data_IF_954068843198
#
_entry.id   IF_954068843198
#
_cell.length_a   1.000
_cell.length_b   1.000
_cell.length_c   1.000
_cell.angle_alpha   90.00
_cell.angle_beta   90.00
_cell.angle_gamma   90.00
#
_symmetry.space_group_name_H-M   'P 1'
#
loop_
_entity.id
_entity.type
_entity.pdbx_description
1 polymer ?
#
# COMPACT_ATOMS: atom_id res chain seq x y z
N UNK A 1 10.22 -31.35 -18.73
CA UNK A 1 10.23 -29.95 -18.34
C UNK A 1 10.66 -29.27 -19.37
N UNK A 2 9.56 -28.94 -20.07
CA UNK A 2 9.77 -27.86 -21.14
C UNK A 2 10.19 -26.79 -20.73
N UNK A 3 11.16 -25.85 -21.80
CA UNK A 3 11.09 -24.88 -21.23
C UNK A 3 10.34 -23.99 -21.81
N UNK A 4 9.56 -23.05 -20.79
CA UNK A 4 8.86 -21.92 -21.08
C UNK A 4 9.34 -20.75 -21.99
N UNK A 5 8.69 -20.89 -23.28
CA UNK A 5 9.23 -19.81 -23.78
C UNK A 5 8.95 -18.59 -23.49
N UNK A 6 10.00 -17.21 -23.55
CA UNK A 6 10.43 -16.05 -22.78
C UNK A 6 9.02 -15.02 -23.32
N UNK A 7 8.47 -14.54 -22.35
CA UNK A 7 6.88 -13.42 -22.77
C UNK A 7 7.28 -12.59 -23.67
N UNK A 8 8.20 -12.49 -24.57
CA UNK A 8 8.58 -11.54 -25.44
C UNK A 8 8.10 -11.56 -26.79
N UNK A 9 7.18 -12.30 -26.68
CA UNK A 9 6.55 -12.49 -28.44
C UNK A 9 5.71 -12.30 -28.39
N UNK A 10 5.23 -11.34 -28.56
CA UNK A 10 4.24 -10.06 -28.90
C UNK A 10 4.12 -9.11 -29.51
N UNK A 11 5.53 -8.23 -29.71
CA UNK A 11 5.90 -6.76 -30.76
C UNK A 11 5.24 -7.39 -31.95
N UNK A 12 3.77 -6.99 -31.86
CA UNK A 12 3.10 -6.80 -32.98
C UNK A 12 4.39 -6.22 -33.65
N UNK A 13 4.64 -6.58 -35.11
CA UNK A 13 5.63 -5.59 -35.88
C UNK A 13 5.53 -4.85 -36.23
N UNK A 14 5.97 -3.67 -35.30
CA UNK A 14 5.66 -1.99 -36.08
C UNK A 14 6.44 -1.89 -37.21
N UNK A 15 5.96 -2.08 -38.17
CA UNK A 15 6.39 -1.33 -39.65
C UNK A 15 6.54 0.05 -39.38
N UNK A 16 7.88 0.16 -39.43
CA UNK A 16 8.11 1.56 -39.02
C UNK A 16 7.77 2.52 -40.51
N UNK A 17 7.54 3.49 -40.56
CA UNK A 17 7.56 4.29 -41.64
C UNK A 17 9.06 4.88 -42.24
N UNK A 18 9.84 4.85 -43.32
CA UNK A 18 11.11 5.57 -43.33
C UNK A 18 10.36 7.09 -43.36
N UNK A 19 11.42 7.80 -43.32
CA UNK A 19 11.42 9.48 -43.29
C UNK A 19 10.60 9.69 -44.98
N UNK A 20 10.17 10.50 -44.51
CA UNK A 20 9.97 10.94 -46.22
C UNK A 20 11.08 11.70 -47.07
N UNK A 21 11.73 11.82 -48.00
CA UNK A 21 12.82 11.76 -48.82
C UNK A 21 12.06 13.39 -49.54
N UNK A 22 12.51 14.64 -49.65
CA UNK A 22 12.03 15.76 -50.00
C UNK A 22 13.18 16.00 -50.87
N UNK A 23 12.73 16.30 -52.23
CA UNK A 23 13.55 16.63 -53.27
C UNK A 23 12.81 18.26 -54.08
N UNK A 24 13.55 18.64 -54.70
CA UNK A 24 13.12 19.87 -55.66
C UNK A 24 12.53 19.75 -56.61
N UNK A 25 10.73 20.32 -56.49
CA UNK A 25 9.92 20.10 -57.91
C UNK A 25 9.15 19.16 -57.82
N UNK A 26 9.14 18.26 -56.22
CA UNK A 26 8.29 17.43 -55.66
C UNK A 26 6.98 18.43 -56.10
N UNK A 27 5.49 17.40 -56.25
CA UNK A 27 4.25 18.00 -55.90
C UNK A 27 3.94 17.36 -54.54
N UNK A 28 3.86 18.55 -53.29
CA UNK A 28 3.31 18.56 -52.36
C UNK A 28 2.07 18.01 -51.97
N UNK A 29 1.48 17.05 -51.25
CA UNK A 29 -0.08 16.08 -51.54
C UNK A 29 0.51 16.06 -50.00
N UNK A 30 -1.06 15.84 -48.75
CA UNK A 30 -1.28 15.24 -47.98
C UNK A 30 -0.78 14.13 -47.62
N UNK A 31 -1.07 13.22 -48.41
CA UNK A 31 0.17 11.84 -48.15
C UNK A 31 1.10 11.97 -47.42
N UNK A 32 2.86 13.04 -48.22
CA UNK A 32 3.91 12.95 -47.48
C UNK A 32 3.57 13.78 -46.06
N UNK A 33 2.98 14.92 -46.04
CA UNK A 33 2.67 15.08 -44.54
C UNK A 33 2.40 14.45 -43.10
N UNK A 34 1.04 13.28 -43.54
CA UNK A 34 0.77 12.40 -43.12
C UNK A 34 1.68 11.53 -42.68
N UNK A 35 2.49 10.45 -43.86
CA UNK A 35 4.05 9.74 -43.98
C UNK A 35 4.96 10.59 -42.73
N UNK A 36 5.26 12.18 -42.88
CA UNK A 36 6.68 12.22 -42.44
C UNK A 36 5.87 12.28 -40.28
N UNK A 37 4.35 13.02 -40.59
CA UNK A 37 4.04 12.91 -38.66
C UNK A 37 3.74 11.53 -38.48
N UNK A 38 3.36 10.25 -39.13
CA UNK A 38 3.48 8.93 -38.98
C UNK A 38 5.28 8.69 -38.21
N UNK A 39 6.19 9.23 -39.41
CA UNK A 39 7.55 8.53 -38.95
C UNK A 39 7.86 9.40 -37.78
N UNK A 40 7.65 10.67 -37.18
CA UNK A 40 7.58 10.93 -36.12
C UNK A 40 7.04 10.28 -34.83
N UNK A 41 6.25 10.32 -34.93
CA UNK A 41 4.86 9.51 -34.00
C UNK A 41 5.94 7.64 -33.60
N UNK A 42 5.96 7.14 -34.65
CA UNK A 42 6.86 5.94 -34.64
C UNK A 42 7.83 5.62 -34.31
N UNK A 43 9.14 7.05 -34.56
CA UNK A 43 9.86 7.22 -34.16
C UNK A 43 10.17 7.46 -32.18
N UNK A 44 9.16 8.23 -31.88
CA UNK A 44 8.89 8.57 -30.38
C UNK A 44 8.69 7.31 -29.85
N UNK A 45 7.57 6.48 -30.50
CA UNK A 45 6.82 5.37 -29.61
C UNK A 45 7.87 4.44 -29.14
N UNK A 46 8.78 4.42 -30.47
CA UNK A 46 9.98 3.23 -30.56
C UNK A 46 10.76 3.21 -29.60
N UNK A 47 11.24 4.88 -29.39
CA UNK A 47 11.91 5.37 -28.49
C UNK A 47 11.81 5.50 -27.07
N UNK A 48 10.68 5.73 -26.73
CA UNK A 48 9.84 5.68 -25.34
C UNK A 48 10.04 4.43 -24.81
N UNK A 49 9.53 3.34 -25.61
CA UNK A 49 9.07 1.44 -25.41
C UNK A 49 10.50 0.93 -25.06
N UNK A 50 11.37 1.31 -25.93
CA UNK A 50 12.65 0.67 -25.60
C UNK A 50 13.64 1.26 -24.58
N UNK A 51 13.46 2.62 -23.77
CA UNK A 51 14.43 3.09 -23.07
C UNK A 51 13.26 3.22 -21.87
N UNK A 52 11.92 3.16 -21.52
CA UNK A 52 11.30 3.07 -20.40
C UNK A 52 10.54 1.85 -20.07
N UNK A 53 10.45 1.05 -19.26
CA UNK A 53 8.96 0.10 -19.15
C UNK A 53 7.81 0.78 -18.76
N UNK A 54 6.79 -0.23 -19.82
CA UNK A 54 5.77 0.05 -19.56
C UNK A 54 5.52 1.34 -19.87
N UNK A 55 5.62 2.48 -20.94
CA UNK A 55 5.67 3.37 -21.06
C UNK A 55 4.56 4.31 -21.51
N UNK A 56 3.55 3.50 -20.96
CA UNK A 56 1.73 4.18 -21.15
C UNK A 56 1.35 4.22 -19.06
N UNK A 57 -0.45 4.76 -20.20
CA UNK A 57 -0.67 5.01 -18.20
C UNK A 57 -1.06 6.64 -17.83
N UNK A 58 -1.26 6.97 -16.79
CA UNK A 58 -1.71 7.71 -16.36
C UNK A 58 -0.80 8.72 -15.69
N UNK A 59 -0.47 9.90 -16.37
CA UNK A 59 0.06 11.03 -15.51
C UNK A 59 -1.00 12.06 -14.61
N UNK A 60 -2.09 11.70 -14.62
CA UNK A 60 -3.41 12.34 -13.57
C UNK A 60 -4.15 11.48 -13.85
N UNK A 61 -5.66 11.54 -12.89
CA UNK A 61 -6.54 11.23 -14.06
C UNK A 61 -7.70 11.84 -12.45
N UNK A 62 -8.85 11.42 -13.29
CA UNK A 62 -9.71 11.72 -11.94
C UNK A 62 -11.30 11.75 -12.28
N UNK A 63 -12.20 10.75 -12.21
CA UNK A 63 -13.63 10.55 -12.20
C UNK A 63 -14.79 10.80 -11.38
N UNK A 64 -15.72 11.65 -11.93
CA UNK A 64 -16.69 12.21 -11.23
C UNK A 64 -17.61 11.48 -10.27
N UNK A 65 -17.44 11.61 -8.89
CA UNK A 65 -18.69 11.28 -8.01
C UNK A 65 -19.91 11.50 -7.77
N UNK A 66 -20.43 12.80 -8.41
CA UNK A 66 -21.28 13.25 -8.55
C UNK A 66 -22.29 12.73 -9.77
N UNK A 67 -22.05 12.69 -10.67
CA UNK A 67 -22.09 11.53 -11.57
C UNK A 67 -22.46 10.55 -11.46
N UNK A 68 -21.36 9.77 -10.67
CA UNK A 68 -22.13 8.36 -10.75
C UNK A 68 -23.19 8.17 -9.28
N UNK A 69 -23.39 8.63 -8.49
CA UNK A 69 -24.71 9.37 -7.87
C UNK A 69 -25.89 9.14 -9.09
N UNK A 70 -25.86 9.86 -9.88
CA UNK A 70 -26.84 9.76 -11.12
C UNK A 70 -26.74 8.24 -11.99
N UNK A 71 -25.72 7.54 -11.51
CA UNK A 71 -25.62 6.11 -12.37
C UNK A 71 -25.29 6.60 -13.41
N UNK A 72 -24.00 7.14 -13.58
CA UNK A 72 -23.48 7.94 -15.15
C UNK A 72 -22.00 7.90 -14.61
N UNK A 73 -21.17 7.42 -15.48
CA UNK A 73 -19.38 8.02 -15.12
C UNK A 73 -19.04 8.89 -16.32
N UNK A 74 -18.71 9.83 -15.49
CA UNK A 74 -18.39 10.88 -16.27
C UNK A 74 -16.41 11.11 -15.63
N UNK A 75 -15.83 12.26 -16.79
CA UNK A 75 -14.72 12.26 -16.22
C UNK A 75 -13.93 13.77 -15.82
N UNK A 76 -13.69 14.26 -14.52
CA UNK A 76 -13.24 15.43 -14.34
C UNK A 76 -11.86 15.95 -14.95
N UNK A 77 -11.09 15.15 -15.06
CA UNK A 77 -9.85 15.34 -16.10
C UNK A 77 -8.95 14.09 -16.20
N UNK A 78 -8.17 13.68 -17.50
CA UNK A 78 -6.96 12.75 -17.42
C UNK A 78 -6.10 13.04 -18.03
N UNK A 79 -4.87 12.83 -18.21
CA UNK A 79 -3.19 13.16 -18.96
C UNK A 79 -2.97 11.86 -19.04
N UNK A 80 -2.44 11.03 -19.82
CA UNK A 80 -1.46 9.60 -19.92
C UNK A 80 -1.14 9.44 -21.56
N UNK A 81 -0.72 8.29 -21.52
CA UNK A 81 -0.54 7.70 -23.45
C UNK A 81 -0.79 6.61 -23.29
N UNK A 82 -1.66 6.12 -23.80
CA UNK A 82 -2.04 4.70 -24.25
C UNK A 82 -1.43 3.98 -24.57
N UNK A 83 -1.46 2.51 -24.82
CA UNK A 83 -0.47 1.47 -24.64
C UNK A 83 0.36 1.67 -26.66
N UNK A 84 -0.34 2.35 -27.26
CA UNK A 84 -0.15 2.19 -29.06
C UNK A 84 0.64 3.51 -28.99
N UNK A 85 0.92 5.02 -27.95
CA UNK A 85 1.64 5.75 -27.86
C UNK A 85 0.79 7.04 -28.18
N UNK A 86 -0.73 6.69 -28.03
CA UNK A 86 -1.70 7.88 -28.25
C UNK A 86 -1.50 8.71 -26.87
N UNK A 87 -0.69 10.26 -26.89
CA UNK A 87 -0.90 11.00 -25.69
C UNK A 87 -2.24 11.68 -25.47
N UNK A 88 -2.54 12.05 -24.54
CA UNK A 88 -3.91 13.02 -24.85
C UNK A 88 -4.20 13.73 -22.99
N UNK A 89 -4.39 14.34 -23.38
CA UNK A 89 -4.78 15.49 -21.69
C UNK A 89 -5.88 16.24 -22.25
N UNK A 90 -7.07 15.60 -20.69
CA UNK A 90 -8.47 16.65 -21.02
C UNK A 90 -8.45 17.20 -19.56
N UNK A 91 -9.44 18.34 -19.41
CA UNK A 91 -10.10 18.75 -21.00
C UNK A 91 -8.83 19.85 -21.73
N UNK A 92 -7.34 19.80 -21.23
CA UNK A 92 -7.02 20.90 -22.06
C UNK A 92 -6.71 21.00 -23.28
N UNK A 93 -6.79 20.07 -23.68
CA UNK A 93 -6.09 19.71 -24.87
C UNK A 93 -6.96 18.52 -26.19
N UNK A 94 -7.93 18.11 -25.67
CA UNK A 94 -8.81 16.96 -25.73
C UNK A 94 -9.86 17.01 -24.96
N UNK A 95 -11.24 16.71 -25.73
CA UNK A 95 -12.35 17.30 -25.29
C UNK A 95 -12.77 15.86 -24.20
N UNK A 96 -13.59 16.23 -23.13
CA UNK A 96 -13.88 14.64 -22.43
C UNK A 96 -14.73 14.00 -22.69
N UNK A 97 -14.50 12.46 -22.78
CA UNK A 97 -15.69 11.84 -23.60
C UNK A 97 -16.86 12.13 -23.18
N UNK A 98 -17.60 11.62 -23.62
CA UNK A 98 -19.12 11.70 -22.61
C UNK A 98 -19.78 11.30 -21.93
N UNK A 99 -20.52 11.42 -21.30
CA UNK A 99 -20.72 10.80 -19.94
C UNK A 99 -21.68 9.77 -19.88
N UNK A 100 -21.22 8.20 -19.69
CA UNK A 100 -21.85 7.36 -19.99
C UNK A 100 -22.41 6.60 -18.70
N UNK A 101 -23.93 5.93 -19.13
CA UNK A 101 -25.08 5.30 -17.94
C UNK A 101 -24.08 4.15 -18.11
N UNK A 102 -24.19 3.37 -16.67
CA UNK A 102 -23.73 1.97 -16.33
C UNK A 102 -24.60 0.84 -16.09
N UNK A 103 -26.05 1.29 -16.16
CA UNK A 103 -27.54 0.72 -15.53
C UNK A 103 -27.34 -0.83 -16.63
N UNK A 104 -27.34 -1.16 -17.88
CA UNK A 104 -26.93 -1.72 -18.63
C UNK A 104 -25.94 -3.34 -18.56
N UNK A 105 -24.74 -2.69 -17.78
CA UNK A 105 -23.78 -3.63 -17.74
C UNK A 105 -23.26 -3.68 -16.34
N UNK A 106 -23.98 -2.94 -15.01
CA UNK A 106 -23.99 -3.80 -13.78
C UNK A 106 -25.20 -3.90 -13.45
N UNK A 107 -25.67 -5.64 -13.86
CA UNK A 107 -26.54 -6.25 -13.05
C UNK A 107 -26.80 -5.96 -11.51
N UNK A 108 -27.73 -6.45 -11.29
CA UNK A 108 -27.93 -7.06 -9.50
C UNK A 108 -26.98 -8.20 -9.43
N UNK A 109 -26.79 -8.68 -9.84
CA UNK A 109 -26.08 -10.22 -9.62
C UNK A 109 -24.32 -9.87 -9.57
N UNK A 110 -23.54 -8.36 -9.94
CA UNK A 110 -22.16 -7.73 -10.58
C UNK A 110 -22.45 -6.94 -9.13
N UNK A 111 -21.07 -7.91 -8.96
CA UNK A 111 -20.04 -6.91 -7.30
C UNK A 111 -19.13 -5.86 -7.96
N UNK A 112 -18.72 -5.64 -8.79
CA UNK A 112 -17.70 -4.83 -9.62
C UNK A 112 -17.96 -4.69 -11.33
N UNK A 113 -17.28 -3.36 -11.42
CA UNK A 113 -17.62 -3.24 -12.91
C UNK A 113 -16.32 -1.75 -13.11
N UNK A 114 -15.68 -3.04 -13.75
CA UNK A 114 -13.93 -1.67 -14.54
C UNK A 114 -15.18 -1.06 -15.52
N UNK A 115 -14.09 0.52 -15.08
CA UNK A 115 -14.66 1.28 -16.24
C UNK A 115 -13.10 1.49 -17.07
N UNK A 116 -13.08 1.67 -18.23
CA UNK A 116 -11.80 1.83 -18.94
C UNK A 116 -12.25 3.16 -20.00
N UNK A 117 -11.10 3.96 -20.37
CA UNK A 117 -11.28 4.82 -21.20
C UNK A 117 -10.74 3.45 -22.49
N UNK A 118 -11.27 3.97 -23.70
CA UNK A 118 -11.11 2.92 -24.99
C UNK A 118 -10.68 3.74 -26.52
N UNK A 119 -9.81 3.43 -27.39
CA UNK A 119 -10.07 4.43 -28.24
C UNK A 119 -9.56 3.45 -29.40
N UNK A 120 -10.14 3.57 -30.68
CA UNK A 120 -10.13 3.10 -31.68
C UNK A 120 -9.03 2.46 -32.42
N UNK A 121 -8.33 1.29 -32.59
CA UNK A 121 -6.60 1.56 -33.15
C UNK A 121 -6.66 1.92 -34.53
N UNK A 122 -5.07 2.74 -34.38
CA UNK A 122 -4.31 3.18 -35.60
C UNK A 122 -4.37 1.77 -36.87
N UNK A 123 -5.09 2.44 -38.12
CA UNK A 123 -5.48 1.54 -38.98
C UNK A 123 -4.45 1.84 -40.49
N UNK A 124 -3.31 1.24 -40.76
CA UNK A 124 -2.77 1.23 -41.33
C UNK A 124 -3.21 1.09 -43.12
N UNK A 125 -3.61 2.07 -44.12
CA UNK A 125 -3.55 1.94 -45.25
C UNK A 125 -5.21 1.99 -45.30
N UNK A 126 -5.75 2.62 -44.14
CA UNK A 126 -7.32 2.62 -44.26
C UNK A 126 -7.61 3.90 -43.68
N UNK A 127 -8.98 4.15 -43.85
CA UNK A 127 -9.51 5.44 -43.05
C UNK A 127 -9.98 5.67 -41.59
N UNK A 128 -8.78 6.68 -40.87
CA UNK A 128 -8.47 6.58 -39.70
C UNK A 128 -8.92 8.04 -39.27
N UNK A 129 -10.01 8.88 -39.67
CA UNK A 129 -10.73 10.26 -39.43
C UNK A 129 -11.91 9.93 -40.49
N UNK A 130 -13.09 10.89 -39.69
CA UNK A 130 -14.16 10.91 -39.93
C UNK A 130 -14.71 12.29 -40.28
N UNK A 131 -15.19 13.02 -41.44
CA UNK A 131 -15.38 14.04 -41.36
C UNK A 131 -16.72 14.89 -40.96
N UNK A 132 -17.93 13.85 -41.57
CA UNK A 132 -19.15 14.16 -41.28
C UNK A 132 -19.72 12.95 -39.56
N UNK A 133 -21.01 13.65 -39.16
CA UNK A 133 -21.26 13.06 -38.09
C UNK A 133 -22.16 11.38 -38.72
N UNK A 134 -22.58 11.51 -40.04
CA UNK A 134 -23.21 10.09 -40.21
C UNK A 134 -22.02 8.80 -40.82
N UNK A 135 -20.69 9.24 -40.59
CA UNK A 135 -19.41 8.83 -41.16
C UNK A 135 -18.83 8.21 -39.37
N UNK A 136 -19.50 8.61 -38.01
CA UNK A 136 -19.01 8.59 -36.49
C UNK A 136 -19.96 6.76 -36.28
N UNK A 137 -19.78 5.93 -37.48
CA UNK A 137 -19.93 4.51 -36.53
C UNK A 137 -18.88 4.09 -36.27
N UNK A 138 -18.21 4.38 -34.60
CA UNK A 138 -17.56 3.82 -33.65
C UNK A 138 -15.82 3.20 -34.21
N UNK A 139 -15.58 3.09 -35.75
CA UNK A 139 -14.77 2.64 -36.12
C UNK A 139 -13.52 3.58 -36.26
N UNK A 140 -13.70 4.84 -36.30
CA UNK A 140 -12.24 5.43 -36.73
C UNK A 140 -11.76 6.28 -35.53
N UNK A 141 -10.74 6.58 -35.31
CA UNK A 141 -9.57 6.93 -34.36
C UNK A 141 -9.89 8.73 -34.05
N UNK A 142 -10.00 9.16 -35.57
CA UNK A 142 -10.43 10.91 -35.46
C UNK A 142 -11.39 11.42 -35.52
N UNK A 143 -11.99 12.46 -35.44
CA UNK A 143 -12.99 13.15 -36.01
C UNK A 143 -12.27 14.38 -36.43
N UNK A 144 -12.78 15.21 -37.56
CA UNK A 144 -12.13 16.44 -38.15
C UNK A 144 -13.10 17.08 -37.77
N UNK A 145 -12.48 17.89 -36.56
CA UNK A 145 -13.44 19.30 -36.38
C UNK A 145 -12.84 20.74 -37.19
N UNK A 146 -13.50 21.24 -37.65
CA UNK A 146 -12.80 22.64 -37.84
C UNK A 146 -12.29 23.87 -36.67
N UNK A 147 -11.07 24.13 -37.03
CA UNK A 147 -11.06 25.53 -35.88
C UNK A 147 -10.06 26.03 -37.03
N UNK A 148 -10.74 27.50 -36.69
CA UNK A 148 -10.12 29.00 -37.15
C UNK A 148 -8.75 28.98 -36.47
N UNK A 149 -7.21 29.02 -37.20
CA UNK A 149 -6.01 29.21 -36.80
C UNK A 149 -5.74 30.50 -37.85
N UNK A 150 -5.09 31.20 -37.14
CA UNK A 150 -3.91 32.60 -37.45
C UNK A 150 -2.86 32.22 -37.75
N UNK A 151 -2.23 33.09 -38.68
CA UNK A 151 -0.90 32.70 -38.84
C UNK A 151 0.18 33.01 -38.05
N UNK A 152 0.81 32.43 -37.30
CA UNK A 152 1.76 32.57 -35.82
C UNK A 152 2.52 33.36 -36.40
N UNK A 153 3.15 33.69 -37.57
CA UNK A 153 4.30 34.86 -37.36
C UNK A 153 3.53 36.14 -37.52
N UNK A 154 2.35 36.50 -38.30
CA UNK A 154 1.69 37.72 -38.12
C UNK A 154 0.50 38.21 -37.66
N UNK A 155 0.34 36.78 -36.46
CA UNK A 155 -1.47 36.68 -35.74
C UNK A 155 -2.73 37.28 -36.19
N UNK A 156 -2.89 37.15 -38.05
CA UNK A 156 -3.33 37.77 -38.87
C UNK A 156 -3.62 36.06 -39.58
N UNK A 157 -4.64 36.99 -40.87
CA UNK A 157 -5.16 35.78 -41.70
C UNK A 157 -5.71 34.77 -41.35
N UNK A 158 -6.79 35.02 -40.39
CA UNK A 158 -7.90 33.27 -40.04
C UNK A 158 -8.09 32.33 -40.86
N UNK A 159 -7.66 31.29 -40.87
CA UNK A 159 -8.17 29.62 -41.75
C UNK A 159 -8.84 29.00 -40.85
N UNK A 160 -9.83 28.32 -41.36
CA UNK A 160 -10.07 26.69 -40.73
C UNK A 160 -9.36 25.48 -41.35
N UNK A 161 -8.58 25.22 -40.34
CA UNK A 161 -7.97 24.19 -40.29
C UNK A 161 -8.55 22.98 -39.51
N UNK A 162 -8.75 21.95 -40.60
CA UNK A 162 -9.49 20.39 -39.36
C UNK A 162 -8.53 19.78 -39.02
N UNK A 163 -9.22 19.53 -37.31
CA UNK A 163 -8.17 18.99 -36.84
C UNK A 163 -8.54 17.64 -36.08
N UNK A 164 -7.94 16.95 -35.90
CA UNK A 164 -8.34 15.44 -35.20
C UNK A 164 -8.53 15.53 -33.83
N UNK A 165 -10.01 15.36 -33.98
CA UNK A 165 -10.48 15.10 -32.28
C UNK A 165 -10.35 13.50 -32.06
N UNK A 166 -9.47 13.10 -30.68
CA UNK A 166 -9.49 12.02 -30.79
C UNK A 166 -10.73 11.18 -30.20
N UNK A 167 -11.17 10.11 -30.77
CA UNK A 167 -12.55 8.98 -30.56
C UNK A 167 -12.09 8.40 -28.79
N UNK A 168 -12.40 8.84 -27.99
CA UNK A 168 -11.68 8.61 -26.45
C UNK A 168 -13.57 8.24 -26.02
N UNK A 169 -13.66 7.06 -25.97
CA UNK A 169 -14.94 6.69 -25.20
C UNK A 169 -14.43 6.15 -24.17
N UNK A 170 -15.80 6.18 -22.95
CA UNK A 170 -15.76 4.92 -21.88
C UNK A 170 -15.88 3.70 -22.78
N UNK A 171 -15.46 2.92 -22.36
CA UNK A 171 -15.70 1.28 -22.16
C UNK A 171 -16.28 0.48 -20.80
N UNK A 172 -16.84 -0.62 -20.59
CA UNK A 172 -17.08 -0.95 -19.58
C UNK A 172 -16.73 -2.72 -19.89
N UNK A 173 -16.19 -3.27 -18.56
CA UNK A 173 -15.78 -4.69 -18.61
C UNK A 173 -17.08 -5.62 -19.33
N UNK A 174 -16.58 -6.70 -19.86
CA UNK A 174 -17.47 -7.56 -20.78
C UNK A 174 -17.92 -6.88 -21.76
N UNK A 175 -18.00 -5.32 -22.41
CA UNK A 175 -18.23 -4.93 -23.64
C UNK A 175 -17.30 -5.57 -24.65
N UNK A 176 -17.68 -5.61 -26.05
CA UNK A 176 -16.64 -6.10 -26.92
C UNK A 176 -16.41 -4.56 -27.51
N UNK A 177 -14.52 -4.74 -27.58
CA UNK A 177 -13.97 -3.89 -27.52
C UNK A 177 -12.66 -4.61 -28.34
N UNK A 178 -13.00 -4.99 -29.30
CA UNK A 178 -12.18 -5.98 -30.37
C UNK A 178 -11.28 -5.07 -31.09
N UNK A 179 -10.03 -5.04 -30.67
CA UNK A 179 -8.84 -4.75 -31.33
C UNK A 179 -8.75 -2.64 -31.11
N UNK A 180 -9.17 -2.21 -30.00
CA UNK A 180 -9.37 -1.15 -29.47
C UNK A 180 -8.18 -1.08 -28.44
N UNK A 181 -7.86 -0.14 -28.30
CA UNK A 181 -6.55 -0.05 -27.14
C UNK A 181 -7.61 1.07 -26.02
N UNK A 182 -7.17 -0.05 -24.68
CA UNK A 182 -7.94 0.03 -23.70
C UNK A 182 -7.23 0.53 -22.42
N UNK A 183 -7.64 1.53 -21.78
CA UNK A 183 -6.77 2.11 -20.87
C UNK A 183 -7.91 2.29 -19.09
N UNK A 184 -7.77 1.06 -18.91
CA UNK A 184 -8.76 0.95 -16.91
C UNK A 184 -8.53 2.28 -16.22
N UNK A 185 -9.38 2.68 -16.14
CA UNK A 185 -9.23 4.19 -15.13
C UNK A 185 -9.88 3.75 -13.86
N UNK A 186 -10.76 3.38 -13.54
CA UNK A 186 -11.87 3.30 -12.51
C UNK A 186 -12.46 1.61 -12.49
N UNK A 187 -12.57 1.59 -11.33
CA UNK A 187 -13.88 0.67 -10.55
C UNK A 187 -15.02 1.11 -9.73
N UNK A 188 -16.15 0.34 -10.72
CA UNK A 188 -17.40 0.84 -9.71
C UNK A 188 -17.71 -0.19 -9.02
N UNK A 189 -18.03 0.18 -7.45
CA UNK A 189 -18.73 -1.07 -6.94
C UNK A 189 -20.17 -0.26 -5.92
N UNK A 190 -20.92 -1.43 -5.33
CA UNK A 190 -22.04 -1.26 -4.70
C UNK A 190 -22.08 -0.78 -3.08
N UNK A 191 -22.31 0.13 -2.41
CA UNK A 191 -22.16 -0.09 -1.11
C UNK A 191 -23.30 -0.76 -0.31
N UNK A 192 -22.98 -0.78 0.99
CA UNK A 192 -23.73 -1.76 1.80
C UNK A 192 -25.33 -0.94 1.59
N UNK A 193 -25.40 0.52 1.07
CA UNK A 193 -26.83 0.82 0.47
C UNK A 193 -27.25 0.60 -0.78
N UNK A 194 -26.24 0.13 -1.32
CA UNK A 194 -26.82 -0.27 -2.69
C UNK A 194 -26.46 1.26 -3.96
N UNK A 195 -25.59 1.63 -3.50
CA UNK A 195 -25.22 3.48 -4.22
C UNK A 195 -24.38 2.78 -4.99
N UNK A 196 -23.72 3.27 -5.91
CA UNK A 196 -22.40 3.18 -6.83
C UNK A 196 -21.39 4.08 -6.10
N UNK A 197 -20.48 3.43 -6.04
CA UNK A 197 -19.00 4.40 -5.76
C UNK A 197 -17.88 3.81 -6.43
N UNK A 198 -16.85 4.78 -6.52
CA UNK A 198 -15.99 4.17 -7.16
C UNK A 198 -15.13 3.52 -6.01
N UNK A 199 -14.34 2.56 -6.36
CA UNK A 199 -13.35 1.27 -5.43
C UNK A 199 -12.42 2.53 -5.41
N UNK A 200 -12.20 2.90 -3.67
CA UNK A 200 -10.89 3.53 -3.25
C UNK A 200 -9.94 2.71 -2.91
N UNK A 201 -9.67 1.38 -3.37
CA UNK A 201 -8.94 0.38 -3.39
C UNK A 201 -8.05 0.28 -5.19
N UNK A 202 -8.56 0.74 -6.27
CA UNK A 202 -8.06 0.73 -7.34
C UNK A 202 -7.34 2.08 -7.53
N UNK A 203 -6.08 1.31 -8.50
CA UNK A 203 -4.90 1.88 -8.92
C UNK A 203 -4.92 1.67 -10.33
N UNK A 204 -5.32 2.80 -10.93
CA UNK A 204 -5.16 2.49 -12.37
C UNK A 204 -3.63 2.32 -12.95
N UNK A 205 -3.42 1.69 -14.13
CA UNK A 205 -1.79 2.01 -14.57
C UNK A 205 -1.23 3.34 -14.75
N UNK A 206 -0.11 3.87 -14.56
CA UNK A 206 0.35 4.95 -14.60
C UNK A 206 1.34 5.01 -14.78
N UNK A 207 2.17 6.21 -15.19
CA UNK A 207 3.31 6.68 -15.70
C UNK A 207 4.52 6.86 -14.77
N UNK A 208 3.45 7.65 -13.53
CA UNK A 208 3.54 8.60 -12.46
C UNK A 208 3.09 8.39 -11.38
N UNK A 209 3.51 7.96 -10.03
CA UNK A 209 2.74 7.36 -8.83
C UNK A 209 2.10 8.49 -8.04
N UNK A 210 1.95 9.90 -9.13
CA UNK A 210 1.25 11.56 -8.35
C UNK A 210 -0.47 11.04 -9.10
N UNK A 211 -0.09 9.86 -10.14
CA UNK A 211 -1.62 9.89 -10.79
C UNK A 211 -2.12 9.18 -10.24
N UNK A 212 -2.03 8.54 -8.70
CA UNK A 212 -3.03 7.40 -8.09
C UNK A 212 -2.65 8.15 -6.47
N UNK A 213 -3.76 8.83 -6.38
CA UNK A 213 -3.95 8.82 -4.53
C UNK A 213 -3.63 8.14 -3.74
N UNK A 214 -4.44 6.77 -4.15
CA UNK A 214 -4.62 5.64 -3.12
C UNK A 214 -2.69 5.02 -3.48
N UNK A 215 -1.76 4.66 -4.51
CA UNK A 215 -0.56 4.38 -4.27
C UNK A 215 0.22 5.25 -3.39
N UNK A 216 -0.10 6.72 -3.46
CA UNK A 216 0.28 7.42 -2.58
C UNK A 216 0.22 7.48 -1.35
N UNK A 217 -1.15 7.20 -0.55
CA UNK A 217 -1.47 6.92 0.41
C UNK A 217 -0.67 5.32 1.14
N UNK A 218 -1.29 4.95 0.29
CA UNK A 218 -0.43 3.24 0.41
C UNK A 218 1.43 3.51 1.04
N UNK A 219 1.90 4.33 0.01
CA UNK A 219 3.12 4.66 0.32
C UNK A 219 3.42 4.87 1.03
N UNK A 220 2.65 6.67 2.10
CA UNK A 220 2.67 7.20 2.88
C UNK A 220 2.63 6.12 4.14
N UNK A 221 1.51 5.31 4.01
CA UNK A 221 1.33 4.73 5.78
C UNK A 221 2.43 3.65 5.73
N UNK A 222 3.02 3.18 4.62
CA UNK A 222 4.56 2.32 4.48
C UNK A 222 5.47 2.90 5.03
N UNK A 223 5.66 4.49 5.12
CA UNK A 223 6.76 5.01 5.47
C UNK A 223 6.43 4.97 6.86
N UNK A 224 5.02 5.33 7.03
CA UNK A 224 5.21 5.64 8.98
C UNK A 224 5.06 4.40 9.45
N UNK A 225 4.86 3.70 9.21
CA UNK A 225 5.12 2.27 9.34
C UNK A 225 7.14 1.72 9.56
N UNK A 226 7.65 2.34 8.75
CA UNK A 226 8.90 2.06 8.82
C UNK A 226 9.34 2.66 9.80
N UNK A 227 9.13 4.17 9.40
CA UNK A 227 9.86 4.85 10.46
C UNK A 227 9.47 4.72 12.29
N UNK A 228 8.14 3.94 12.41
CA UNK A 228 8.02 3.24 13.80
C UNK A 228 8.99 2.48 14.07
N UNK A 229 8.90 1.28 13.57
CA UNK A 229 10.23 0.11 13.47
C UNK A 229 11.50 0.41 13.52
N UNK A 230 11.84 1.71 12.84
CA UNK A 230 13.39 2.38 12.75
C UNK A 230 13.53 2.88 14.29
N UNK A 231 12.71 3.81 14.73
CA UNK A 231 12.98 4.28 15.90
C UNK A 231 12.71 3.43 16.80
N UNK A 232 11.95 2.39 17.14
CA UNK A 232 11.88 1.21 18.13
C UNK A 232 13.51 0.49 18.32
N UNK A 233 13.38 -0.13 16.92
CA UNK A 233 15.07 -0.30 17.17
C UNK A 233 16.18 0.53 17.09
N UNK A 234 16.19 1.81 17.20
CA UNK A 234 17.16 2.49 17.41
C UNK A 234 17.42 2.79 18.90
N UNK A 235 16.37 2.88 19.60
CA UNK A 235 15.49 3.53 20.87
C UNK A 235 16.82 1.68 21.81
N UNK A 236 16.55 0.65 21.56
CA UNK A 236 17.18 -0.49 22.24
C UNK A 236 18.49 -0.93 21.63
N UNK A 237 19.33 -0.14 20.59
CA UNK A 237 20.97 0.37 20.38
C UNK A 237 21.72 1.25 21.29
N UNK A 238 20.58 1.92 21.66
CA UNK A 238 21.70 3.19 22.69
C UNK A 238 21.40 2.77 24.41
N UNK A 239 20.96 1.36 24.62
CA UNK A 239 21.58 0.23 26.15
C UNK A 239 22.61 -0.06 25.54
N UNK A 240 23.12 -0.54 24.55
CA UNK A 240 24.13 -1.66 24.05
C UNK A 240 25.58 -0.69 23.64
N UNK A 241 26.34 0.83 24.17
CA UNK A 241 27.01 0.96 24.09
C UNK A 241 28.19 0.96 24.72
N UNK A 242 28.40 -0.40 24.62
CA UNK A 242 29.93 -0.97 25.21
C UNK A 242 30.24 -1.85 23.79
N UNK A 243 31.17 -1.42 23.09
CA UNK A 243 31.69 -2.25 21.77
C UNK A 243 32.84 -3.42 22.72
N UNK A 244 32.66 -4.61 23.42
CA UNK A 244 33.54 -5.38 23.52
C UNK A 244 32.76 -6.64 23.83
N UNK A 245 32.00 -7.45 23.60
CA UNK A 245 31.32 -8.81 23.45
C UNK A 245 30.85 -9.30 22.41
N UNK A 246 31.55 -10.64 21.88
CA UNK A 246 30.39 -11.10 20.93
C UNK A 246 28.79 -11.37 20.51
N UNK A 247 28.69 -10.09 19.67
CA UNK A 247 26.79 -10.15 19.33
C UNK A 247 26.00 -11.52 19.80
N UNK A 248 25.17 -11.68 20.39
CA UNK A 248 23.95 -12.72 20.48
C UNK A 248 23.36 -12.93 19.23
N UNK A 249 22.50 -14.04 19.04
CA UNK A 249 22.23 -14.14 17.94
C UNK A 249 20.85 -13.26 17.89
N UNK A 250 20.36 -12.65 18.97
CA UNK A 250 18.75 -11.97 18.93
C UNK A 250 19.34 -10.51 18.32
N UNK A 251 20.70 -9.90 18.77
CA UNK A 251 21.46 -8.31 18.40
C UNK A 251 22.13 -8.76 17.00
N UNK A 252 22.01 -9.87 16.85
CA UNK A 252 22.13 -10.13 15.32
C UNK A 252 21.04 -9.65 13.92
N UNK A 253 20.12 -10.53 14.89
CA UNK A 253 19.32 -10.21 14.01
C UNK A 253 18.31 -8.73 13.91
N UNK A 254 18.03 -8.18 15.07
CA UNK A 254 17.83 -6.90 15.38
C UNK A 254 18.73 -6.03 14.26
N UNK A 255 20.22 -6.33 14.62
CA UNK A 255 21.41 -5.15 13.51
C UNK A 255 20.57 -5.63 11.50
N UNK A 256 20.49 -6.52 11.73
CA UNK A 256 20.05 -7.08 10.21
C UNK A 256 18.81 -6.41 9.91
N UNK A 257 17.92 -6.49 10.92
CA UNK A 257 16.39 -6.23 10.82
C UNK A 257 16.42 -4.34 10.25
N UNK A 258 16.91 -3.78 11.25
CA UNK A 258 17.73 -2.24 11.67
C UNK A 258 18.35 -1.71 10.31
N UNK A 259 18.68 -2.66 9.57
CA UNK A 259 19.20 -2.80 8.03
C UNK A 259 18.76 -2.32 7.46
N UNK A 260 17.82 -3.60 7.14
CA UNK A 260 16.76 -3.60 6.21
C UNK A 260 15.93 -2.32 5.86
N UNK A 261 15.41 -2.30 7.46
CA UNK A 261 14.29 -0.83 7.59
C UNK A 261 15.07 0.60 6.85
N UNK A 262 15.84 0.67 7.70
CA UNK A 262 16.50 1.85 7.35
C UNK A 262 17.13 1.87 5.36
N UNK A 263 17.14 1.20 5.20
CA UNK A 263 18.13 0.83 3.76
C UNK A 263 17.15 0.71 2.93
N UNK A 264 15.76 0.92 2.51
CA UNK A 264 14.60 0.70 2.04
C UNK A 264 13.94 2.06 2.34
N UNK A 265 13.77 2.81 3.81
CA UNK A 265 13.56 3.57 4.02
C UNK A 265 13.71 5.01 3.37
N UNK A 266 14.64 5.07 2.90
CA UNK A 266 15.27 6.35 2.71
C UNK A 266 14.69 6.72 0.96
N UNK A 267 15.25 5.51 0.66
CA UNK A 267 14.71 4.68 -1.02
C UNK A 267 13.27 5.31 -1.30
N UNK A 268 12.45 4.83 -0.46
CA UNK A 268 10.85 4.71 -0.55
C UNK A 268 10.56 6.45 0.15
N UNK A 269 11.32 6.94 1.08
CA UNK A 269 10.81 8.53 1.16
C UNK A 269 11.28 9.20 -0.25
N UNK A 270 12.35 9.06 -0.88
CA UNK A 270 12.97 10.09 -1.90
C UNK A 270 11.65 9.59 -3.44
N UNK A 271 11.48 8.65 -2.88
CA UNK A 271 10.34 8.38 -4.51
C UNK A 271 8.60 9.07 -4.01
N UNK A 272 8.15 8.98 -2.42
CA UNK A 272 7.32 9.56 -2.41
C UNK A 272 7.28 11.09 -2.48
N UNK A 273 8.53 11.63 -2.08
CA UNK A 273 8.99 13.37 -2.18
C UNK A 273 8.31 13.61 -3.52
N UNK A 274 9.27 12.53 -4.45
CA UNK A 274 9.65 13.12 -5.57
C UNK A 274 8.67 12.84 -6.49
N UNK A 275 7.33 12.36 -6.31
CA UNK A 275 6.07 11.98 -7.19
C UNK A 275 6.25 11.73 -8.09
N UNK A 276 7.27 11.77 -8.82
CA UNK A 276 7.57 11.60 -10.36
C UNK A 276 8.03 10.45 -10.55
N UNK A 277 8.14 9.56 -10.39
CA UNK A 277 8.85 8.25 -10.03
C UNK A 277 7.78 7.42 -10.98
N UNK A 278 8.02 6.22 -11.40
CA UNK A 278 7.51 5.27 -12.50
C UNK A 278 6.87 4.40 -11.18
N UNK A 279 5.46 3.65 -11.02
CA UNK A 279 5.28 2.99 -10.16
C UNK A 279 6.44 2.06 -10.24
N UNK A 280 6.45 0.93 -11.06
CA UNK A 280 7.91 -0.05 -11.09
C UNK A 280 8.68 0.21 -10.34
N UNK A 281 9.44 1.83 -10.38
CA UNK A 281 10.30 1.90 -9.15
C UNK A 281 9.79 1.56 -7.74
N UNK A 282 8.91 1.79 -7.60
CA UNK A 282 8.30 1.82 -6.07
C UNK A 282 8.60 0.46 -5.83
N UNK A 283 7.66 -0.51 -6.95
CA UNK A 283 7.51 -1.90 -6.66
C UNK A 283 9.25 -2.73 -6.29
N UNK A 284 9.71 -2.61 -7.45
CA UNK A 284 10.86 -2.91 -7.47
C UNK A 284 11.49 -2.82 -5.83
N UNK A 285 11.75 -1.65 -5.23
CA UNK A 285 11.85 -1.30 -3.54
C UNK A 285 11.10 -2.07 -2.87
N UNK A 286 9.60 -2.31 -3.20
CA UNK A 286 8.82 -2.57 -2.18
C UNK A 286 9.22 -4.34 -2.27
N UNK A 287 9.70 -4.76 -3.26
CA UNK A 287 9.97 -6.04 -3.59
C UNK A 287 11.37 -6.23 -2.99
N UNK A 288 11.79 -5.88 -2.81
CA UNK A 288 13.22 -5.51 -2.09
C UNK A 288 13.42 -6.00 -0.88
N UNK A 289 12.60 -4.80 -0.20
CA UNK A 289 11.91 -4.74 0.84
C UNK A 289 11.29 -6.00 1.94
N UNK A 290 10.44 -6.26 0.99
CA UNK A 290 9.15 -8.05 1.13
C UNK A 290 10.38 -9.22 0.96
N UNK A 291 11.28 -9.12 0.26
CA UNK A 291 12.44 -10.53 -0.13
C UNK A 291 13.39 -10.46 1.37
N UNK A 292 13.34 -8.92 1.89
CA UNK A 292 14.90 -9.19 2.83
C UNK A 292 13.82 -9.47 3.69
N UNK A 293 12.59 -9.29 4.13
CA UNK A 293 11.70 -9.36 5.33
C UNK A 293 11.39 -10.86 5.13
N UNK A 294 11.62 -11.86 4.13
CA UNK A 294 11.18 -13.03 3.82
C UNK A 294 12.54 -14.23 5.06
N UNK A 295 13.95 -13.21 5.41
CA UNK A 295 14.94 -13.47 5.99
C UNK A 295 14.40 -14.30 7.15
N UNK A 296 13.62 -13.44 7.95
CA UNK A 296 13.16 -13.54 9.34
C UNK A 296 11.92 -14.42 9.95
N UNK A 297 11.17 -14.50 8.32
CA UNK A 297 10.22 -15.58 8.88
C UNK A 297 10.31 -17.38 8.33
N UNK A 298 9.86 -18.04 8.99
CA UNK A 298 10.78 -19.37 9.04
C UNK A 298 9.68 -20.34 8.27
N UNK A 299 8.60 -19.31 7.40
CA UNK A 299 8.07 -19.97 6.43
C UNK A 299 7.42 -19.36 5.42
N UNK A 300 8.35 -18.28 5.13
CA UNK A 300 8.68 -17.27 3.81
C UNK A 300 9.48 -17.50 2.90
N UNK A 301 9.04 -17.10 1.69
CA UNK A 301 9.70 -17.97 0.69
C UNK A 301 9.82 -16.56 -0.31
N UNK A 302 10.91 -15.80 -0.91
CA UNK A 302 11.02 -14.83 -1.26
C UNK A 302 10.15 -14.91 -2.91
N UNK A 303 10.02 -16.13 -3.22
CA UNK A 303 9.85 -17.09 -4.54
C UNK A 303 7.93 -16.64 -4.87
N UNK A 304 7.28 -16.59 -3.77
CA UNK A 304 5.74 -16.44 -3.28
C UNK A 304 5.59 -14.66 -3.32
N UNK A 305 6.74 -14.01 -3.73
CA UNK A 305 6.25 -12.43 -3.86
C UNK A 305 5.36 -11.91 -5.46
N UNK A 306 4.22 -11.27 -5.29
CA UNK A 306 3.75 -10.99 -6.58
C UNK A 306 4.69 -10.52 -7.66
N UNK A 307 4.24 -11.08 -9.01
CA UNK A 307 5.29 -10.52 -9.89
C UNK A 307 4.22 -8.91 -9.71
N UNK A 308 5.08 -8.12 -11.02
CA UNK A 308 4.57 -6.75 -11.35
C UNK A 308 3.37 -6.90 -12.24
N UNK A 309 2.38 -6.21 -12.56
CA UNK A 309 1.40 -6.33 -13.78
C UNK A 309 0.85 -4.40 -13.62
N UNK A 310 1.67 -3.86 -14.75
CA UNK A 310 1.17 -2.53 -14.72
C UNK A 310 -0.30 -2.58 -15.30
N UNK A 311 -0.84 -3.49 -15.61
CA UNK A 311 -2.23 -2.98 -16.12
C UNK A 311 -3.30 -3.80 -14.86
N UNK A 312 -2.44 -4.33 -14.15
CA UNK A 312 -3.56 -5.04 -12.79
C UNK A 312 -2.68 -4.23 -11.52
N UNK A 313 -1.94 -2.92 -11.39
CA UNK A 313 -1.24 -2.45 -10.25
C UNK A 313 -1.64 -2.59 -9.02
N UNK A 314 -3.28 -2.20 -8.81
CA UNK A 314 -3.87 -2.43 -7.73
C UNK A 314 -3.99 -3.76 -6.70
N UNK A 315 -4.06 -4.89 -8.04
CA UNK A 315 -3.99 -6.08 -7.23
C UNK A 315 -2.31 -6.75 -6.97
N UNK A 316 -1.17 -6.23 -7.53
CA UNK A 316 -0.01 -5.94 -7.52
C UNK A 316 0.43 -5.60 -5.91
N UNK A 317 0.21 -4.08 -6.22
CA UNK A 317 0.79 -3.53 -5.04
C UNK A 317 0.14 -3.58 -3.45
N UNK A 318 -1.54 -3.92 -3.55
CA UNK A 318 -2.17 -4.75 -2.60
C UNK A 318 -1.37 -5.62 -2.10
N UNK A 319 -0.94 -7.21 -2.63
CA UNK A 319 -0.71 -8.26 -2.27
C UNK A 319 0.62 -8.31 -1.58
N UNK A 320 1.80 -7.05 -2.14
CA UNK A 320 2.86 -6.93 -1.78
C UNK A 320 3.05 -6.17 -0.17
N UNK A 321 1.82 -5.18 -0.12
CA UNK A 321 1.98 -3.94 0.68
C UNK A 321 1.11 -5.15 2.11
N UNK A 322 0.53 -6.48 2.10
CA UNK A 322 0.08 -6.69 2.53
C UNK A 322 1.33 -7.73 3.79
N UNK A 323 1.95 -8.62 2.11
CA UNK A 323 2.92 -9.18 2.24
C UNK A 323 3.78 -8.58 3.34
N UNK A 324 4.50 -7.52 3.11
CA UNK A 324 5.67 -6.45 3.73
C UNK A 324 5.19 -6.27 5.29
N UNK A 325 3.30 -5.98 5.46
CA UNK A 325 3.42 -5.45 6.68
C UNK A 325 2.95 -6.52 7.56
N UNK A 326 2.51 -7.53 6.94
CA UNK A 326 2.79 -9.28 8.17
C UNK A 326 4.37 -9.55 8.53
N UNK A 327 5.03 -9.47 7.77
CA UNK A 327 6.39 -9.42 7.76
C UNK A 327 6.78 -8.66 9.06
N UNK A 328 6.42 -6.93 9.04
CA UNK A 328 7.05 -5.79 9.89
C UNK A 328 6.33 -6.18 11.40
N UNK A 329 5.63 -7.05 11.07
CA UNK A 329 4.54 -7.37 12.60
C UNK A 329 5.28 -8.89 13.43
N UNK A 330 5.55 -9.56 12.22
CA UNK A 330 6.26 -10.62 13.31
C UNK A 330 8.07 -11.07 13.44
N UNK A 331 8.22 -9.52 12.70
CA UNK A 331 9.95 -9.39 13.04
C UNK A 331 10.03 -8.31 14.41
N UNK A 332 9.39 -8.50 14.96
CA UNK A 332 9.85 -7.48 16.30
C UNK A 332 10.16 -8.30 17.16
N UNK A 333 11.05 -9.19 18.03
CA UNK A 333 11.49 -10.15 18.89
C UNK A 333 11.60 -9.33 20.27
N UNK A 334 9.89 -9.31 20.53
CA UNK A 334 9.47 -9.08 22.03
C UNK A 334 10.50 -10.12 22.76
N UNK A 335 11.81 -9.66 23.21
CA UNK A 335 11.84 -10.61 24.01
C UNK A 335 11.05 -10.68 25.38
N UNK A 336 9.87 -9.98 25.00
CA UNK A 336 8.47 -9.62 26.15
C UNK A 336 7.28 -10.91 25.79
N UNK A 337 7.07 -11.80 26.52
CA UNK A 337 5.99 -12.47 25.98
C UNK A 337 4.76 -12.10 27.13
N UNK A 338 3.80 -11.74 26.80
CA UNK A 338 2.54 -11.61 27.56
C UNK A 338 1.78 -12.73 28.01
N UNK A 339 1.55 -13.00 29.54
CA UNK A 339 1.23 -13.44 30.02
C UNK A 339 -0.82 -13.19 30.26
N UNK A 340 -1.75 -13.96 28.94
CA UNK A 340 -2.92 -13.48 29.11
C UNK A 340 -3.78 -13.64 30.09
N UNK A 341 -4.27 -12.67 31.09
CA UNK A 341 -4.67 -12.74 32.43
C UNK A 341 -6.19 -12.72 32.29
N UNK A 342 -7.28 -13.49 32.76
CA UNK A 342 -8.00 -13.88 32.25
C UNK A 342 -8.97 -13.47 33.82
N UNK A 343 -10.45 -12.69 33.74
CA UNK A 343 -11.15 -11.95 35.12
C UNK A 343 -11.72 -13.37 35.31
N UNK A 344 -11.54 -13.61 36.22
CA UNK A 344 -12.53 -15.16 37.24
C UNK A 344 -13.12 -14.83 38.46
N UNK A 345 -13.42 -13.70 38.84
CA UNK A 345 -14.24 -13.16 39.52
C UNK A 345 -13.81 -11.34 39.69
N UNK A 346 -14.76 -10.88 40.52
CA UNK A 346 -15.36 -9.05 40.64
C UNK A 346 -13.85 -8.32 41.27
N UNK A 347 -12.47 -9.04 41.48
CA UNK A 347 -11.39 -8.59 41.48
C UNK A 347 -10.05 -9.83 40.93
N UNK A 348 -10.66 -10.79 40.75
CA UNK A 348 -9.51 -11.49 40.46
C UNK A 348 -9.16 -12.01 38.95
N UNK A 349 -8.04 -12.26 38.86
CA UNK A 349 -7.70 -12.65 37.24
C UNK A 349 -6.61 -13.57 37.60
N UNK A 350 -6.86 -14.86 36.44
CA UNK A 350 -5.65 -15.76 36.17
C UNK A 350 -5.14 -16.02 35.13
N UNK A 351 -3.97 -16.14 35.17
CA UNK A 351 -3.12 -16.37 33.72
C UNK A 351 -2.66 -17.87 33.97
N UNK A 352 -2.43 -18.79 32.71
CA UNK A 352 -1.85 -19.52 32.98
C UNK A 352 -0.32 -19.90 32.00
N UNK A 353 1.15 -20.14 32.56
CA UNK A 353 2.32 -20.05 32.16
C UNK A 353 2.52 -20.63 31.45
N UNK A 354 2.35 -20.55 30.09
CA UNK A 354 2.67 -21.98 28.83
C UNK A 354 3.98 -22.18 28.54
N UNK A 355 4.71 -21.11 28.32
CA UNK A 355 5.90 -21.22 28.08
C UNK A 355 7.44 -20.87 29.01
N UNK A 356 7.83 -22.37 29.44
CA UNK A 356 8.93 -22.22 30.50
C UNK A 356 9.65 -21.57 30.28
N UNK A 357 10.37 -20.25 29.42
CA UNK A 357 11.24 -19.48 29.33
C UNK A 357 11.32 -18.65 30.25
N UNK A 358 9.61 -18.51 30.92
CA UNK A 358 8.79 -16.81 31.91
C UNK A 358 9.66 -17.51 32.97
N UNK A 359 9.87 -18.85 33.20
CA UNK A 359 10.37 -19.30 34.90
C UNK A 359 11.71 -19.24 35.05
N UNK A 360 12.36 -18.95 33.51
CA UNK A 360 14.06 -18.70 33.51
C UNK A 360 14.45 -17.16 34.08
N UNK A 361 15.83 -17.28 33.20
CA UNK A 361 16.18 -15.83 33.51
C UNK A 361 15.74 -14.86 32.68
N UNK A 362 14.20 -14.08 33.44
CA UNK A 362 13.25 -13.08 32.57
C UNK A 362 13.06 -12.44 33.89
N UNK A 363 12.72 -11.18 33.51
CA UNK A 363 11.73 -10.06 34.57
C UNK A 363 10.76 -10.18 34.32
N UNK A 364 10.11 -10.28 35.23
CA UNK A 364 8.63 -9.57 34.99
C UNK A 364 7.96 -8.27 35.74
N UNK A 365 7.02 -7.54 34.77
CA UNK A 365 6.80 -6.69 34.39
C UNK A 365 5.07 -6.85 34.55
N UNK A 366 4.51 -5.67 35.69
CA UNK A 366 2.98 -5.70 35.52
C UNK A 366 2.82 -4.36 35.55
N UNK A 367 2.05 -4.17 34.10
CA UNK A 367 1.41 -2.68 33.91
C UNK A 367 0.08 -2.90 34.09
N UNK A 368 -0.30 -1.60 34.66
CA UNK A 368 -1.88 -1.69 34.99
C UNK A 368 -1.99 0.00 34.87
N UNK A 369 -3.15 0.01 34.07
CA UNK A 369 -3.98 1.53 33.63
C UNK A 369 -5.34 1.47 34.66
N UNK A 370 -5.82 2.54 34.84
CA UNK A 370 -6.99 3.11 36.21
C UNK A 370 -7.09 4.36 35.94
N UNK A 371 -8.65 4.69 35.95
CA UNK A 371 -8.80 5.92 35.55
C UNK A 371 -8.78 6.63 37.14
N UNK A 372 -7.91 6.87 38.07
CA UNK A 372 -7.29 7.19 38.87
C UNK A 372 -6.10 7.77 38.69
N UNK A 373 -5.85 9.24 39.31
CA UNK A 373 -4.00 10.15 39.25
C UNK A 373 -3.48 8.52 39.57
N UNK A 374 -2.27 9.39 38.91
CA UNK A 374 -1.07 8.57 38.55
C UNK A 374 -0.15 7.91 40.03
N UNK A 375 -0.03 9.11 40.74
CA UNK A 375 0.70 8.90 42.60
C UNK A 375 -0.47 8.19 43.20
N UNK A 376 -1.53 8.26 42.70
CA UNK A 376 -2.70 7.22 43.43
C UNK A 376 -2.41 6.08 43.39
N UNK A 377 -2.62 5.76 41.60
CA UNK A 377 -2.39 4.20 41.05
C UNK A 377 -1.22 3.44 41.70
N UNK A 378 -0.21 3.97 41.69
CA UNK A 378 1.37 3.60 42.46
C UNK A 378 1.76 3.34 43.89
N UNK A 379 0.64 4.14 44.62
CA UNK A 379 0.83 3.60 45.82
C UNK A 379 0.01 2.88 46.16
N UNK A 380 -1.52 2.69 45.70
CA UNK A 380 -2.01 1.76 45.78
C UNK A 380 -1.99 0.05 45.22
N UNK A 381 -1.71 0.33 44.16
CA UNK A 381 -0.76 -1.38 43.45
C UNK A 381 0.61 -1.71 44.16
N UNK A 382 1.11 -1.19 44.49
CA UNK A 382 2.10 -1.61 45.74
C UNK A 382 1.87 -2.28 46.80
N UNK A 383 0.97 -1.40 47.20
CA UNK A 383 0.41 -1.71 49.09
C UNK A 383 -0.82 -2.55 49.01
N UNK A 384 -1.95 -2.61 47.84
CA UNK A 384 -2.84 -3.28 47.95
C UNK A 384 -3.30 -4.68 46.72
N UNK A 385 -1.93 -4.30 45.87
CA UNK A 385 -2.49 -5.81 44.75
C UNK A 385 -1.77 -6.85 45.39
N UNK A 386 -1.85 -7.99 44.59
CA UNK A 386 -1.38 -8.94 45.14
C UNK A 386 -1.48 -9.98 43.90
N UNK A 387 -0.08 -10.41 43.87
CA UNK A 387 0.26 -11.33 42.93
C UNK A 387 0.54 -12.86 43.81
N UNK A 388 0.50 -13.63 43.04
CA UNK A 388 0.70 -15.32 43.52
C UNK A 388 0.30 -15.92 42.66
N UNK A 389 0.27 -17.51 43.09
CA UNK A 389 -0.30 -18.42 42.20
C UNK A 389 -2.00 -18.22 41.93
N UNK A 390 -2.37 -18.94 41.34
CA UNK A 390 -3.89 -18.75 41.72
C UNK A 390 -4.44 -19.53 42.49
N UNK A 391 -3.74 -20.94 42.83
CA UNK A 391 -4.35 -21.80 43.93
C UNK A 391 -4.35 -21.14 44.97
N UNK A 392 -3.15 -20.00 45.14
CA UNK A 392 -3.15 -19.86 47.03
C UNK A 392 -4.00 -18.33 47.05
N UNK A 393 -4.24 -17.61 46.00
CA UNK A 393 -4.77 -16.06 45.88
C UNK A 393 -6.08 -15.88 47.09
N UNK A 394 -7.16 -17.12 46.64
CA UNK A 394 -8.16 -17.02 47.56
C UNK A 394 -7.62 -17.21 49.44
N UNK A 395 -6.97 -17.48 49.48
CA UNK A 395 -6.19 -17.51 50.83
C UNK A 395 -5.60 -16.39 51.22
N UNK A 396 -4.43 -16.28 50.55
CA UNK A 396 -3.73 -14.41 50.73
C UNK A 396 -4.77 -13.41 50.89
N UNK A 397 -6.06 -13.35 49.93
CA UNK A 397 -7.19 -12.25 49.94
C UNK A 397 -7.63 -12.56 51.50
N UNK A 398 -8.29 -13.61 52.13
CA UNK A 398 -8.66 -14.00 53.10
C UNK A 398 -8.43 -13.07 54.58
N UNK A 399 -6.49 -13.76 54.29
CA UNK A 399 -5.91 -13.24 55.37
C UNK A 399 -5.21 -12.12 55.29
N UNK A 400 -5.35 -11.64 54.34
CA UNK A 400 -4.61 -10.11 53.99
C UNK A 400 -2.80 -10.42 53.95
N UNK A 401 -2.21 -11.46 54.12
CA UNK A 401 -1.24 -11.54 53.43
C UNK A 401 -0.78 -10.97 51.99
N UNK A 402 0.58 -10.51 52.01
CA UNK A 402 1.11 -10.13 50.57
C UNK A 402 1.69 -10.87 49.80
N UNK A 403 1.26 -10.42 48.61
CA UNK A 403 1.80 -11.28 47.67
C UNK A 403 3.13 -11.13 47.13
N UNK A 404 3.67 -11.34 45.94
CA UNK A 404 4.84 -10.86 45.32
C UNK A 404 5.00 -9.51 45.52
N UNK A 405 6.14 -9.04 45.89
CA UNK A 405 6.21 -7.37 46.07
C UNK A 405 6.58 -6.73 44.36
N UNK A 406 6.21 -5.43 44.26
CA UNK A 406 6.18 -4.76 43.22
C UNK A 406 6.55 -3.53 43.73
N UNK A 407 7.54 -3.01 42.65
CA UNK A 407 8.79 -1.90 42.84
C UNK A 407 8.36 -1.20 41.56
N UNK A 408 7.70 -0.07 41.24
CA UNK A 408 7.33 1.04 40.57
C UNK A 408 8.80 1.23 39.29
N UNK A 409 8.29 1.17 38.43
CA UNK A 409 9.45 1.58 37.26
C UNK A 409 8.71 2.75 36.78
N UNK A 410 9.56 3.90 36.60
CA UNK A 410 9.55 5.28 36.04
C UNK A 410 9.67 4.87 34.69
N UNK A 411 10.25 3.83 33.94
CA UNK A 411 10.29 3.93 32.65
C UNK A 411 10.19 1.95 32.57
N UNK A 412 9.59 1.54 31.40
CA UNK A 412 9.67 0.10 31.44
C UNK A 412 10.78 -0.31 30.29
N UNK A 413 11.81 -1.24 30.85
CA UNK A 413 12.45 -1.84 29.94
C UNK A 413 12.04 -1.90 28.73
N UNK A 414 13.59 -1.42 27.94
CA UNK A 414 13.65 -1.28 26.09
C UNK A 414 12.66 -2.40 25.67
N UNK A 415 12.38 -3.36 25.84
CA UNK A 415 11.43 -4.67 25.78
C UNK A 415 10.11 -4.50 25.58
N UNK A 416 9.57 -3.38 26.64
CA UNK A 416 8.44 -3.37 26.61
C UNK A 416 8.28 -1.53 25.94
N UNK A 417 6.94 -1.67 25.37
CA UNK A 417 6.38 -0.95 24.28
C UNK A 417 5.90 0.16 25.41
N UNK A 418 6.20 1.31 25.82
CA UNK A 418 5.22 1.92 26.96
C UNK A 418 3.63 2.50 26.52
N UNK A 419 2.92 2.22 26.88
CA UNK A 419 1.58 2.59 26.57
C UNK A 419 0.91 3.83 27.64
N UNK A 420 0.31 4.66 26.95
CA UNK A 420 -0.17 6.07 27.18
C UNK A 420 -0.76 5.63 28.49
N UNK A 421 -0.87 6.21 30.24
CA UNK A 421 -1.49 6.27 31.18
C UNK A 421 -1.54 4.69 31.57
N UNK A 422 -0.22 3.97 31.42
CA UNK A 422 0.31 2.93 31.99
C UNK A 422 1.31 3.39 32.80
N UNK A 423 1.08 2.81 34.29
CA UNK A 423 1.85 2.17 35.16
C UNK A 423 2.73 1.19 35.25
N UNK A 424 4.11 1.47 35.26
CA UNK A 424 4.61 -0.29 35.55
C UNK A 424 5.39 -0.53 36.90
N UNK A 425 5.67 -2.31 36.72
CA UNK A 425 6.01 -2.36 38.32
C UNK A 425 6.89 -3.62 37.82
N UNK A 426 8.32 -3.37 38.29
CA UNK A 426 8.85 -4.99 38.27
C UNK A 426 8.26 -5.70 39.11
N UNK A 427 7.74 -7.32 39.12
CA UNK A 427 7.33 -8.50 39.78
C UNK A 427 8.95 -8.91 40.53
N UNK A 428 8.60 -9.06 42.16
CA UNK A 428 9.74 -9.77 42.54
C UNK A 428 9.50 -11.32 42.61
N UNK A 429 11.03 -11.91 42.23
CA UNK A 429 10.92 -13.32 41.34
C UNK A 429 11.40 -14.25 42.35
N UNK A 430 11.28 -13.93 44.05
CA UNK A 430 11.80 -14.53 45.48
C UNK A 430 10.57 -14.75 46.21
N UNK A 431 11.29 -15.99 47.05
CA UNK A 431 10.26 -16.54 48.25
C UNK A 431 9.45 -17.60 47.67
N UNK A 432 8.83 -18.26 49.01
CA UNK A 432 8.00 -19.43 48.86
C UNK A 432 6.32 -19.23 48.19
N UNK A 433 5.73 -17.88 47.55
CA UNK A 433 5.47 -17.53 46.80
C UNK A 433 5.20 -17.71 45.53
N UNK A 434 6.37 -17.28 45.39
CA UNK A 434 7.15 -17.70 43.82
C UNK A 434 7.71 -19.26 43.20
N UNK A 435 8.30 -19.46 44.38
CA UNK A 435 8.52 -20.75 44.11
C UNK A 435 7.00 -22.26 44.43
N UNK A 436 6.01 -21.80 44.38
CA UNK A 436 4.53 -22.14 44.57
C UNK A 436 4.02 -21.39 42.82
N UNK A 437 4.49 -20.31 42.07
CA UNK A 437 4.48 -19.96 40.59
C UNK A 437 4.41 -21.20 40.19
N UNK A 438 6.39 -21.49 40.40
CA UNK A 438 6.96 -22.13 39.67
C UNK A 438 6.35 -23.39 39.54
N UNK A 439 5.86 -23.78 40.19
CA UNK A 439 5.25 -25.66 40.80
C UNK A 439 4.19 -25.72 40.03
N UNK A 440 3.09 -24.92 39.79
CA UNK A 440 2.19 -24.96 39.69
C UNK A 440 1.53 -24.32 37.82
N UNK A 441 2.94 -23.47 37.84
CA UNK A 441 2.29 -22.97 36.28
C UNK A 441 1.52 -21.67 36.22
N UNK A 442 0.44 -21.18 37.78
CA UNK A 442 -0.71 -20.74 36.90
C UNK A 442 -0.40 -19.18 37.86
N UNK A 443 -0.71 -17.90 37.42
CA UNK A 443 -0.57 -16.55 38.23
C UNK A 443 -2.27 -16.43 38.49
N UNK A 444 -2.17 -16.11 40.03
CA UNK A 444 -3.21 -15.20 40.00
C UNK A 444 -2.39 -13.83 40.49
N UNK A 445 -3.86 -12.92 40.26
CA UNK A 445 -3.76 -11.17 40.73
C UNK A 445 -5.16 -11.30 41.41
N UNK A 446 -4.80 -10.30 41.82
CA UNK A 446 -6.02 -9.73 42.90
C UNK A 446 -5.71 -7.77 42.81
N UNK A 447 -6.80 -7.39 42.04
CA UNK A 447 -7.03 -5.82 41.99
C UNK A 447 -7.84 -5.47 42.95
N UNK A 448 -7.87 -4.53 44.08
CA UNK A 448 -8.74 -4.20 44.69
C UNK A 448 -9.98 -3.41 44.21
N UNK A 449 -11.21 -3.12 45.08
CA UNK A 449 -12.41 -2.46 44.21
C UNK A 449 -11.70 -0.94 44.01
N UNK A 450 -10.85 -0.50 44.86
CA UNK A 450 -10.58 1.17 45.33
C UNK A 450 -9.95 1.44 43.87
N UNK A 451 -9.24 0.71 43.14
CA UNK A 451 -8.74 0.68 41.69
C UNK A 451 -9.53 0.54 40.84
N UNK A 452 -10.82 1.62 39.99
CA UNK A 452 -11.82 1.26 39.08
C UNK A 452 -11.34 1.14 37.84
N UNK A 453 -11.71 0.33 37.17
CA UNK A 453 -11.94 -0.23 36.00
C UNK A 453 -10.22 -0.54 35.55
N UNK A 454 -10.08 -1.60 35.99
CA UNK A 454 -8.42 -1.63 35.83
C UNK A 454 -8.23 -2.47 34.48
N UNK A 455 -7.45 -1.98 33.90
CA UNK A 455 -6.78 -2.83 32.68
C UNK A 455 -5.52 -2.81 33.05
N UNK A 456 -5.20 -4.56 33.45
CA UNK A 456 -4.07 -4.90 33.40
C UNK A 456 -3.28 -6.28 32.38
N UNK A 457 -1.96 -5.51 32.27
CA UNK A 457 -1.22 -6.94 31.69
C UNK A 457 -0.01 -7.49 32.35
N UNK A 458 -0.04 -8.83 32.54
CA UNK A 458 1.47 -9.18 32.90
C UNK A 458 2.49 -9.29 31.43
N UNK A 459 3.80 -8.64 31.56
CA UNK A 459 4.76 -8.75 30.92
C UNK A 459 5.74 -9.29 31.48
N UNK A 460 6.32 -10.60 30.53
CA UNK A 460 7.96 -11.18 31.00
C UNK A 460 8.48 -11.23 29.78
N UNK A 461 10.03 -10.23 30.30
CA UNK A 461 11.34 -9.68 29.42
C UNK A 461 11.90 -10.94 29.74
N UNK A 462 12.50 -11.81 28.87
CA UNK A 462 13.11 -12.53 28.69
C UNK A 462 14.95 -12.15 28.74
N UNK A 463 15.57 -12.14 29.81
CA UNK A 463 16.86 -12.31 29.89
C UNK A 463 17.95 -13.22 29.33
N UNK A 464 18.75 -12.90 28.08
CA UNK A 464 19.75 -13.72 28.03
C UNK A 464 20.90 -13.81 27.81
#
# INVERSE_FOLDING_TARGET
>A
MEPSTPIWSTSSSMNHLSKVVWFEGMYLGPHHFQAQRRSFEDLIHFASSNLWFEPYGFSGCGLDPDALRNRTVALTHARGIFQDGLVFSMPESDSPPAARPIGDFFPPTREALKVMLAVPPLRQNNRNCAFTAEEVRTTVRYFAEPKSLCDENTGADPRFVHLGRKNIRFAFEGEEVEGECTLPIGRVLRDGSGNFIYDPKFIPPCIQISASERLMMMLNRLLEVLDEKSAGVSLSRRGVAKFQAAFSSSELATFWFAHTINSSLTVLRHLYQAEHGHPEQVYAEMTRLGGALCTFGMNSNPQSLPAYDHFNLDQCFHALDAHIRAHLELVVPTNCLTIPLQPTGRYTYEGAILDHRCLGRARWILAVHSNIGEADLISRTQRQLKICSAELLPELVKVSLPGLSLTHLPLPPSAVAPKVDFQYFGVSRTGSTWENIVQTRTIGLYVPGEVPNPEVELLVVLES
#
